data_IF_966585006485
#
_entry.id   IF_966585006485
#
_cell.length_a   1.000
_cell.length_b   1.000
_cell.length_c   1.000
_cell.angle_alpha   90.00
_cell.angle_beta   90.00
_cell.angle_gamma   90.00
#
_symmetry.space_group_name_H-M   'P 1'
#
loop_
_entity.id
_entity.type
_entity.pdbx_description
1 polymer ?
#
# COMPACT_ATOMS: atom_id res chain seq x y z
N UNK A 1 8.83 -28.37 -2.21
CA UNK A 1 9.29 -26.92 -2.59
C UNK A 1 10.80 -26.55 -2.10
N UNK A 2 11.51 -25.97 -3.46
CA UNK A 2 12.67 -25.08 -3.53
C UNK A 2 12.23 -23.39 -2.86
N UNK A 3 13.31 -23.35 -2.17
CA UNK A 3 13.14 -22.09 -1.77
C UNK A 3 13.63 -21.10 -2.53
N UNK A 4 12.75 -20.25 -3.05
CA UNK A 4 13.61 -19.05 -3.82
C UNK A 4 14.00 -18.06 -3.51
N UNK A 5 15.24 -17.39 -3.21
CA UNK A 5 15.72 -16.25 -2.73
C UNK A 5 15.09 -14.89 -3.58
N UNK A 6 14.37 -14.32 -2.61
CA UNK A 6 13.38 -12.99 -3.58
C UNK A 6 14.29 -11.95 -2.30
N UNK A 7 14.84 -10.28 -3.15
CA UNK A 7 15.84 -9.82 -2.44
C UNK A 7 14.02 -9.03 -1.48
N UNK A 8 14.23 -8.38 -0.45
CA UNK A 8 13.29 -7.68 0.61
C UNK A 8 13.01 -6.08 -0.21
N UNK A 9 11.62 -6.26 -0.23
CA UNK A 9 11.16 -4.84 -0.76
C UNK A 9 10.80 -3.80 0.85
N UNK A 10 11.08 -2.46 0.63
CA UNK A 10 11.50 -1.66 1.45
C UNK A 10 9.45 -0.95 1.59
N UNK A 11 9.16 -1.86 0.91
CA UNK A 11 7.20 -1.23 1.09
C UNK A 11 6.64 -2.36 1.73
N UNK A 12 6.12 -1.61 2.79
CA UNK A 12 5.16 -2.83 4.01
C UNK A 12 3.39 -2.62 3.28
N UNK A 13 2.86 -3.75 3.51
CA UNK A 13 1.32 -3.44 3.44
C UNK A 13 0.55 -2.50 4.70
N UNK A 14 1.61 -2.68 5.64
CA UNK A 14 1.04 -2.30 7.02
C UNK A 14 1.14 -0.70 6.86
N UNK A 15 2.44 -0.39 6.39
CA UNK A 15 2.95 0.89 5.84
C UNK A 15 1.95 1.82 5.47
N UNK A 16 1.59 1.00 4.59
CA UNK A 16 0.90 1.83 3.10
C UNK A 16 -0.48 2.09 3.69
N UNK A 17 -1.46 1.24 4.74
CA UNK A 17 -2.51 1.54 5.06
C UNK A 17 -2.27 2.32 6.34
N UNK A 18 -1.42 2.46 7.18
CA UNK A 18 -1.31 3.59 8.06
C UNK A 18 -1.30 4.78 7.49
N UNK A 19 -0.51 4.82 6.47
CA UNK A 19 -0.18 6.50 5.77
C UNK A 19 -1.64 6.59 5.17
N UNK A 20 -2.10 5.64 4.22
CA UNK A 20 -3.24 6.06 4.20
C UNK A 20 -4.57 6.88 5.15
N UNK A 21 -4.82 6.19 6.46
CA UNK A 21 -5.45 6.25 7.54
C UNK A 21 -4.89 7.72 8.16
N UNK A 22 -3.48 7.92 7.66
CA UNK A 22 -2.84 9.50 8.00
C UNK A 22 -3.56 10.66 7.13
N UNK A 23 -4.32 10.31 5.64
CA UNK A 23 -4.14 10.98 4.62
C UNK A 23 -2.88 11.38 3.55
N UNK A 24 -1.83 10.48 3.68
CA UNK A 24 -0.65 10.57 3.22
C UNK A 24 -0.87 10.06 1.73
N UNK A 25 -0.41 10.21 0.49
CA UNK A 25 -0.29 10.41 -0.58
C UNK A 25 0.67 8.68 -0.67
N UNK A 26 0.06 7.57 -1.48
CA UNK A 26 0.68 6.35 -1.54
C UNK A 26 0.59 6.29 -3.59
N UNK A 27 0.91 7.12 -3.75
CA UNK A 27 0.57 6.84 -5.36
C UNK A 27 2.07 6.14 -6.17
N UNK A 28 3.41 6.97 -5.13
CA UNK A 28 4.38 5.90 -5.30
C UNK A 28 4.96 5.16 -4.98
N UNK A 29 4.14 4.21 -3.85
CA UNK A 29 4.50 3.08 -3.27
C UNK A 29 3.56 1.64 -3.94
N UNK A 30 2.42 2.26 -4.89
CA UNK A 30 1.45 0.90 -5.24
C UNK A 30 1.06 1.32 -6.49
N UNK A 31 1.24 0.50 -7.41
CA UNK A 31 0.75 0.92 -8.94
C UNK A 31 -0.43 1.98 -9.18
N UNK A 32 -0.68 2.95 -9.83
CA UNK A 32 -1.39 3.80 -9.77
C UNK A 32 -2.83 3.20 -9.86
N UNK A 33 -3.70 1.90 -10.60
CA UNK A 33 -4.50 1.62 -10.21
C UNK A 33 -4.56 1.12 -9.01
N UNK A 34 -4.02 0.60 -8.28
CA UNK A 34 -4.28 0.24 -6.57
C UNK A 34 -4.30 1.83 -5.75
N UNK A 35 -4.01 2.27 -5.93
CA UNK A 35 -4.18 3.94 -5.52
C UNK A 35 -5.25 4.70 -5.61
N UNK A 36 -5.67 4.43 -7.37
CA UNK A 36 -6.73 5.09 -7.43
C UNK A 36 -8.25 4.43 -6.69
N UNK A 37 -8.19 2.70 -6.55
CA UNK A 37 -8.92 2.31 -6.15
C UNK A 37 -9.01 2.27 -4.62
N UNK A 38 -8.27 2.32 -3.97
CA UNK A 38 -8.38 2.74 -2.81
C UNK A 38 -8.90 4.67 -1.78
N UNK A 39 -8.45 5.29 -2.89
CA UNK A 39 -9.28 6.51 -2.66
C UNK A 39 -11.06 6.34 -2.74
N UNK A 40 -10.88 5.88 -4.12
CA UNK A 40 -12.02 5.58 -4.72
C UNK A 40 -13.13 5.23 -3.69
N UNK A 41 -12.65 3.95 -3.32
CA UNK A 41 -13.34 3.42 -2.08
C UNK A 41 -13.17 3.99 -0.75
N UNK A 42 -12.64 5.10 -0.31
CA UNK A 42 -12.23 5.55 1.14
C UNK A 42 -11.97 3.94 1.71
N UNK A 43 -11.08 3.38 1.52
CA UNK A 43 -10.39 2.02 2.01
C UNK A 43 -9.42 2.60 3.40
N UNK A 44 -9.34 2.00 4.04
CA UNK A 44 -8.17 2.11 5.08
C UNK A 44 -8.38 3.80 5.92
N UNK A 45 -9.38 4.83 5.57
CA UNK A 45 -9.67 5.79 6.36
C UNK A 45 -10.05 5.75 7.64
N UNK A 46 -9.66 5.79 8.58
CA UNK A 46 -9.95 5.97 10.19
C UNK A 46 -12.06 6.95 9.89
N UNK A 47 -12.43 5.99 10.50
CA UNK A 47 -13.93 6.33 10.73
C UNK A 47 -14.08 7.66 11.69
#
# INVERSE_FOLDING_TARGET
FEAREIPPMDTSATDIRARVARGEDIAALVPPAVARYIDQHLLYRSA
#
